data_IF_115416848021
#
_entry.id   IF_115416848021
#
_cell.length_a   1.000
_cell.length_b   1.000
_cell.length_c   1.000
_cell.angle_alpha   90.00
_cell.angle_beta   90.00
_cell.angle_gamma   90.00
#
_symmetry.space_group_name_H-M   'P 1'
#
loop_
_entity.id
_entity.type
_entity.pdbx_description
1 polymer ?
#
# COMPACT_ATOMS: atom_id res chain seq x y z
N UNK A 1 -14.34 -58.10 13.34
CA UNK A 1 -14.54 -56.74 13.25
C UNK A 1 -15.84 -56.18 12.48
N UNK A 2 -16.85 -55.07 13.15
CA UNK A 2 -17.98 -55.32 12.88
C UNK A 2 -17.90 -53.78 11.52
N UNK A 3 -18.89 -54.73 10.42
CA UNK A 3 -18.81 -53.19 9.16
C UNK A 3 -18.96 -52.12 9.63
N UNK A 4 -19.59 -51.82 10.76
CA UNK A 4 -20.21 -50.80 11.30
C UNK A 4 -18.50 -49.53 11.50
N UNK A 5 -17.46 -50.15 12.12
CA UNK A 5 -16.35 -49.75 12.26
C UNK A 5 -15.54 -49.47 11.27
N UNK A 6 -15.56 -50.24 10.12
CA UNK A 6 -14.97 -49.48 8.90
C UNK A 6 -15.62 -48.74 8.17
N UNK A 7 -17.19 -48.37 8.16
CA UNK A 7 -17.38 -47.86 7.64
C UNK A 7 -17.57 -46.25 8.58
N UNK A 8 -17.38 -46.11 10.05
CA UNK A 8 -16.79 -44.94 10.50
C UNK A 8 -15.45 -44.39 10.45
N UNK A 9 -14.48 -45.30 9.81
CA UNK A 9 -12.95 -44.76 9.86
C UNK A 9 -12.80 -44.82 8.11
N UNK A 10 -14.00 -45.30 7.36
CA UNK A 10 -13.80 -44.67 5.97
C UNK A 10 -14.16 -43.08 5.81
N UNK A 11 -15.64 -42.68 6.63
CA UNK A 11 -16.06 -41.69 6.72
C UNK A 11 -15.06 -40.30 7.33
N UNK A 12 -14.27 -40.78 8.26
CA UNK A 12 -13.11 -39.55 8.82
C UNK A 12 -12.41 -39.94 8.17
N UNK A 13 -11.92 -40.85 7.14
CA UNK A 13 -11.08 -40.03 6.40
C UNK A 13 -10.53 -39.24 5.11
N UNK A 14 -12.05 -39.60 4.53
CA UNK A 14 -13.01 -38.88 3.57
C UNK A 14 -12.83 -37.16 3.83
N UNK A 15 -13.23 -37.02 5.45
CA UNK A 15 -13.39 -35.96 5.88
C UNK A 15 -12.06 -35.10 6.33
N UNK A 16 -10.68 -36.11 6.60
CA UNK A 16 -9.65 -35.09 6.12
C UNK A 16 -8.99 -35.44 4.88
N UNK A 17 -9.87 -35.76 3.96
CA UNK A 17 -9.23 -35.95 2.47
C UNK A 17 -9.11 -34.57 2.25
N UNK A 18 -11.01 -34.38 2.53
CA UNK A 18 -11.46 -32.93 1.92
C UNK A 18 -11.08 -31.82 2.64
N UNK A 19 -10.81 -31.97 4.22
CA UNK A 19 -10.10 -30.69 4.62
C UNK A 19 -8.65 -30.64 3.87
N UNK A 20 -7.97 -31.60 3.71
CA UNK A 20 -6.20 -31.10 3.41
C UNK A 20 -6.89 -30.65 1.76
N UNK A 21 -7.89 -30.69 1.31
CA UNK A 21 -7.87 -30.43 -0.48
C UNK A 21 -8.61 -29.19 -0.04
N UNK A 22 -9.32 -28.81 1.03
CA UNK A 22 -9.81 -27.35 1.33
C UNK A 22 -8.57 -26.54 1.55
N UNK A 23 -8.00 -27.11 2.47
CA UNK A 23 -6.15 -26.11 2.97
C UNK A 23 -5.52 -26.46 1.69
N UNK A 24 -5.45 -27.23 0.91
CA UNK A 24 -4.52 -26.81 -0.74
C UNK A 24 -5.39 -25.58 -1.77
N UNK A 25 -6.84 -25.77 -1.65
CA UNK A 25 -7.40 -25.05 -2.96
C UNK A 25 -7.52 -23.57 -2.17
N UNK A 26 -7.78 -23.40 -1.00
CA UNK A 26 -7.78 -21.88 -0.62
C UNK A 26 -6.74 -21.84 1.22
N UNK A 27 -5.49 -22.17 0.58
CA UNK A 27 -4.19 -21.75 1.04
C UNK A 27 -3.84 -20.62 0.82
N UNK A 28 -3.46 -19.58 1.40
CA UNK A 28 -2.81 -18.12 1.44
C UNK A 28 -1.33 -18.35 0.94
N UNK A 29 -1.83 -18.61 -0.01
CA UNK A 29 -0.18 -18.95 -1.29
C UNK A 29 0.69 -17.37 -1.02
N UNK A 30 0.18 -16.05 -0.46
CA UNK A 30 0.73 -14.88 -0.52
C UNK A 30 1.99 -15.02 -0.39
N UNK A 31 3.28 -14.51 -1.41
CA UNK A 31 4.31 -14.25 -0.90
C UNK A 31 4.60 -13.00 -0.24
N UNK A 32 5.57 -12.73 1.25
CA UNK A 32 5.99 -12.12 2.12
C UNK A 32 7.00 -11.50 1.33
N UNK A 33 6.59 -10.26 0.72
CA UNK A 33 8.23 -9.06 -0.09
C UNK A 33 8.94 -8.38 1.06
N UNK A 34 9.92 -8.52 1.19
CA UNK A 34 11.08 -7.73 1.65
C UNK A 34 10.74 -7.99 3.43
N UNK A 35 10.56 -9.10 3.82
CA UNK A 35 10.39 -9.23 5.46
C UNK A 35 11.99 -9.28 5.90
N UNK A 36 12.73 -9.23 4.98
CA UNK A 36 14.54 -9.35 5.87
C UNK A 36 15.06 -8.30 5.44
N UNK A 37 14.41 -7.27 4.06
CA UNK A 37 15.24 -6.41 3.21
C UNK A 37 15.51 -5.33 4.32
N UNK A 38 16.44 -4.87 4.18
CA UNK A 38 16.73 -2.87 4.48
C UNK A 38 15.77 -1.78 3.67
N UNK A 39 15.39 -0.78 4.78
CA UNK A 39 14.48 0.20 4.03
C UNK A 39 15.05 0.96 2.87
N UNK A 40 16.33 0.86 2.13
CA UNK A 40 16.95 1.01 0.71
C UNK A 40 16.65 0.11 0.06
N UNK A 41 16.35 -0.93 0.22
CA UNK A 41 16.25 -2.58 -0.67
C UNK A 41 14.34 -2.55 -0.78
N UNK A 42 13.69 -2.00 -0.01
CA UNK A 42 12.47 -1.67 -0.27
C UNK A 42 11.63 -0.60 -0.95
N UNK A 43 10.64 -0.90 -1.71
CA UNK A 43 10.13 0.22 -2.43
C UNK A 43 9.76 1.85 -1.90
N UNK A 44 9.91 2.31 -2.49
CA UNK A 44 9.43 3.54 -2.54
C UNK A 44 8.24 3.54 -2.27
N UNK A 45 7.60 4.20 -1.01
CA UNK A 45 6.26 4.11 -0.86
C UNK A 45 5.50 5.59 -0.84
N UNK A 46 4.13 5.46 -1.25
CA UNK A 46 3.10 6.57 -1.25
C UNK A 46 2.25 6.85 -0.09
N UNK A 47 2.40 7.86 0.97
CA UNK A 47 1.86 7.76 2.31
C UNK A 47 0.58 9.16 2.50
N UNK A 48 -0.79 8.73 1.92
CA UNK A 48 -0.97 9.91 1.95
C UNK A 48 -2.38 9.87 3.35
N UNK A 49 -2.62 11.02 4.05
CA UNK A 49 -3.02 11.45 4.76
C UNK A 49 -4.34 12.07 4.75
N UNK A 50 -5.83 11.86 4.83
CA UNK A 50 -6.90 12.90 4.95
C UNK A 50 -6.85 13.33 6.10
N UNK A 51 -7.61 14.80 5.45
CA UNK A 51 -7.90 16.05 6.68
C UNK A 51 -8.58 15.75 7.95
N UNK A 52 -9.57 14.66 7.82
CA UNK A 52 -10.51 13.77 8.25
C UNK A 52 -11.18 12.40 7.93
N UNK A 53 -12.01 12.04 8.87
CA UNK A 53 -12.68 10.88 8.27
C UNK A 53 -14.03 10.89 7.37
N UNK A 54 -14.47 12.35 7.37
CA UNK A 54 -14.99 12.14 6.39
C UNK A 54 -15.84 11.61 4.87
N UNK A 55 -16.82 11.18 4.59
CA UNK A 55 -16.50 11.10 3.18
C UNK A 55 -15.98 11.51 2.34
N UNK A 56 -16.48 13.24 2.11
CA UNK A 56 -15.64 13.55 1.80
C UNK A 56 -13.84 14.13 1.44
N UNK A 57 -13.21 13.96 2.77
CA UNK A 57 -11.94 14.44 3.03
C UNK A 57 -11.61 13.08 2.78
N UNK A 58 -12.24 11.14 2.84
CA UNK A 58 -11.30 10.24 2.18
C UNK A 58 -11.47 9.98 0.79
N UNK A 59 -12.94 10.78 0.25
CA UNK A 59 -12.57 10.79 -1.61
C UNK A 59 -11.69 11.48 -2.10
N UNK A 60 -11.33 12.81 -1.25
CA UNK A 60 -10.33 13.76 -2.01
C UNK A 60 -8.80 13.28 -2.00
N UNK A 61 -8.55 12.52 -0.54
CA UNK A 61 -7.29 12.07 -0.10
C UNK A 61 -7.20 10.99 -1.62
N UNK A 62 -7.86 10.17 -2.26
CA UNK A 62 -8.36 9.24 -3.11
C UNK A 62 -7.72 9.57 -4.43
N UNK A 63 -8.51 11.22 -4.69
CA UNK A 63 -8.42 11.66 -5.72
C UNK A 63 -6.68 12.22 -5.74
N UNK A 64 -5.92 13.00 -5.00
CA UNK A 64 -5.08 13.26 -4.67
C UNK A 64 -3.73 12.62 -5.03
N UNK A 65 -3.79 11.35 -4.47
CA UNK A 65 -3.18 9.95 -4.84
C UNK A 65 -2.99 9.86 -6.38
N UNK A 66 -4.16 9.85 -6.72
CA UNK A 66 -4.36 9.56 -8.40
C UNK A 66 -3.55 10.18 -9.24
N UNK A 67 -4.04 11.85 -8.72
CA UNK A 67 -3.41 12.96 -9.53
C UNK A 67 -1.86 12.84 -9.38
N UNK A 68 -1.40 12.49 -7.90
CA UNK A 68 0.11 12.43 -7.90
C UNK A 68 0.93 11.71 -8.71
N UNK A 69 -0.23 10.25 -8.30
CA UNK A 69 0.73 8.73 -9.01
C UNK A 69 0.35 9.50 -10.98
N UNK A 70 -0.02 9.79 -11.52
CA UNK A 70 -0.80 10.60 -13.12
C UNK A 70 0.76 11.38 -13.22
N UNK A 71 1.21 12.73 -12.49
CA UNK A 71 2.34 13.36 -12.52
C UNK A 71 3.62 12.42 -12.23
N UNK A 72 3.82 11.80 -11.60
CA UNK A 72 5.08 11.24 -10.77
C UNK A 72 5.22 10.30 -12.17
N UNK A 73 4.47 9.47 -12.65
CA UNK A 73 4.62 7.97 -13.26
C UNK A 73 5.62 8.48 -14.75
N UNK A 74 5.31 9.65 -15.68
CA UNK A 74 6.36 10.12 -16.64
C UNK A 74 7.66 10.13 -16.21
N UNK A 75 7.90 11.24 -15.43
CA UNK A 75 8.91 11.64 -14.40
C UNK A 75 9.99 10.10 -14.52
N UNK A 76 9.44 9.52 -13.75
CA UNK A 76 9.29 8.07 -12.90
C UNK A 76 9.95 6.82 -14.06
N UNK A 77 9.79 7.27 -15.32
CA UNK A 77 9.44 6.06 -16.56
C UNK A 77 11.21 5.54 -16.62
N UNK A 78 11.88 6.58 -16.69
CA UNK A 78 13.37 6.43 -17.32
C UNK A 78 14.19 6.23 -15.66
N UNK A 79 13.66 6.23 -14.11
CA UNK A 79 14.32 6.31 -13.75
C UNK A 79 14.76 4.68 -13.29
N UNK A 80 16.39 4.25 -12.83
CA UNK A 80 16.63 3.17 -12.79
C UNK A 80 16.61 2.50 -11.61
N UNK A 81 17.11 3.58 -10.42
CA UNK A 81 17.02 3.40 -9.55
C UNK A 81 16.30 4.15 -8.19
N UNK A 82 15.95 3.57 -6.75
CA UNK A 82 15.15 4.29 -5.79
C UNK A 82 15.93 5.65 -5.28
N UNK A 83 16.85 5.67 -5.10
CA UNK A 83 18.00 6.84 -4.53
C UNK A 83 17.59 8.08 -5.84
N UNK A 84 17.50 7.63 -7.33
CA UNK A 84 17.59 8.21 -8.28
C UNK A 84 15.94 8.99 -7.74
N UNK A 85 14.97 8.08 -8.14
CA UNK A 85 13.71 8.07 -8.17
C UNK A 85 13.19 9.52 -6.48
N UNK A 86 13.81 9.37 -5.58
CA UNK A 86 13.71 10.04 -4.34
C UNK A 86 14.65 11.34 -4.41
N UNK A 87 15.73 11.78 -5.24
CA UNK A 87 16.40 12.74 -5.52
C UNK A 87 15.59 13.27 -6.59
N UNK A 88 14.78 13.30 -7.60
CA UNK A 88 13.91 13.60 -8.03
C UNK A 88 12.70 14.29 -7.54
N UNK A 89 12.04 13.34 -6.70
CA UNK A 89 10.87 13.60 -6.57
C UNK A 89 11.29 14.57 -5.19
N UNK A 90 12.27 14.82 -4.05
CA UNK A 90 12.73 15.90 -3.46
C UNK A 90 12.97 17.44 -4.26
N UNK A 91 13.18 17.25 -5.03
CA UNK A 91 13.76 18.45 -5.98
C UNK A 91 12.85 19.26 -6.47
N UNK A 92 11.36 18.01 -6.81
CA UNK A 92 10.31 18.72 -7.26
C UNK A 92 9.23 18.83 -6.14
N UNK A 93 9.64 18.96 -4.46
CA UNK A 93 8.49 18.91 -3.97
C UNK A 93 7.60 19.98 -4.08
N UNK A 94 8.58 20.76 -4.36
CA UNK A 94 7.74 22.30 -4.16
C UNK A 94 6.92 22.70 -5.14
N UNK A 95 7.07 22.07 -6.60
CA UNK A 95 6.19 21.73 -7.28
C UNK A 95 5.21 21.05 -7.65
N UNK A 96 5.24 19.81 -6.89
CA UNK A 96 4.37 18.66 -6.10
C UNK A 96 2.93 19.44 -5.49
N UNK A 97 3.67 20.29 -4.63
CA UNK A 97 2.94 20.81 -3.33
C UNK A 97 2.03 21.99 -4.05
N UNK A 98 2.81 22.64 -5.06
CA UNK A 98 1.93 23.80 -5.90
C UNK A 98 1.00 22.83 -6.68
N UNK A 99 1.40 22.38 -7.06
CA UNK A 99 0.11 21.24 -7.97
C UNK A 99 -0.86 20.94 -7.53
N UNK A 100 -0.75 20.25 -6.13
CA UNK A 100 -1.55 19.41 -5.06
C UNK A 100 -2.51 21.19 -5.01
N UNK A 101 -1.90 21.79 -4.36
CA UNK A 101 -2.47 22.96 -3.54
C UNK A 101 -4.12 23.65 -5.09
N UNK A 102 -2.80 23.81 -6.18
CA UNK A 102 -3.78 24.21 -7.17
C UNK A 102 -4.69 22.93 -7.52
N UNK A 103 -4.60 21.48 -7.32
CA UNK A 103 -5.65 20.72 -7.26
C UNK A 103 -6.94 20.51 -6.29
N UNK A 104 -6.97 21.30 -5.25
CA UNK A 104 -7.46 21.29 -3.99
C UNK A 104 -8.34 22.36 -3.66
N UNK A 105 -7.73 23.58 -4.81
CA UNK A 105 -8.47 24.94 -5.00
C UNK A 105 -9.72 24.36 -5.53
N UNK A 106 -10.87 25.20 -4.66
CA UNK A 106 -12.18 24.84 -4.56
C UNK A 106 -13.12 23.73 -4.38
N UNK A 107 -11.86 22.76 -4.33
CA UNK A 107 -12.64 21.67 -3.74
C UNK A 107 -12.37 21.53 -1.95
N UNK A 108 -11.41 21.97 -1.14
CA UNK A 108 -11.28 22.34 0.15
C UNK A 108 -10.96 23.40 -0.04
N UNK A 109 -11.32 23.75 2.03
CA UNK A 109 -10.80 24.95 2.39
C UNK A 109 -8.49 24.87 3.48
N UNK A 110 -8.69 23.72 2.99
CA UNK A 110 -7.01 23.23 3.09
C UNK A 110 -6.04 23.24 2.37
N UNK A 111 -5.01 23.03 2.88
CA UNK A 111 -3.83 23.08 1.51
C UNK A 111 -3.48 21.93 2.01
N UNK A 112 -2.59 20.95 1.10
CA UNK A 112 -1.18 19.85 1.26
C UNK A 112 -0.18 20.08 1.59
N UNK A 113 0.46 19.46 2.29
CA UNK A 113 1.94 19.28 2.64
C UNK A 113 2.51 17.84 1.83
N UNK A 114 3.84 18.29 1.56
CA UNK A 114 4.53 17.21 0.81
C UNK A 114 5.50 16.83 1.63
N UNK A 115 6.49 15.75 1.94
CA UNK A 115 7.66 15.30 2.31
C UNK A 115 8.02 14.37 2.23
N UNK A 116 9.30 13.84 1.69
CA UNK A 116 10.32 12.81 1.79
C UNK A 116 10.24 12.61 3.17
N UNK A 117 9.95 11.34 3.67
CA UNK A 117 10.12 10.61 5.27
C UNK A 117 10.61 9.50 4.69
N UNK A 118 11.02 8.96 6.36
CA UNK A 118 10.51 7.43 6.50
C UNK A 118 10.19 7.44 7.59
N UNK A 119 9.01 6.11 7.36
CA UNK A 119 7.77 5.96 8.46
C UNK A 119 7.64 4.24 8.62
N UNK A 120 7.39 4.20 9.58
CA UNK A 120 6.57 2.49 10.01
C UNK A 120 5.51 2.39 9.17
N UNK A 121 5.29 1.27 8.35
CA UNK A 121 4.65 1.29 7.45
C UNK A 121 3.46 -0.47 8.81
N UNK A 122 2.65 -0.69 8.13
CA UNK A 122 1.46 -1.96 8.87
C UNK A 122 2.14 -2.60 7.79
N UNK A 123 1.69 -4.03 8.05
CA UNK A 123 1.71 -4.83 7.16
C UNK A 123 0.70 -5.30 6.05
N UNK A 124 0.73 -4.78 4.63
CA UNK A 124 -0.35 -4.70 3.85
C UNK A 124 -0.34 -5.80 2.87
N UNK A 125 -1.70 -6.27 2.67
CA UNK A 125 -2.04 -7.09 1.52
C UNK A 125 -1.97 -6.74 -0.18
N UNK A 126 -1.59 -6.79 -0.82
CA UNK A 126 -1.99 -6.30 -2.04
C UNK A 126 -2.58 -7.27 -3.70
N UNK A 127 -3.41 -7.99 -3.97
CA UNK A 127 -3.56 -8.49 -4.85
C UNK A 127 -2.89 -9.96 -4.65
N UNK A 128 -2.41 -10.57 -3.32
CA UNK A 128 -1.81 -11.85 -3.12
C UNK A 128 -0.07 -11.51 -2.87
N UNK A 129 0.09 -10.36 -3.09
CA UNK A 129 1.49 -10.25 -1.93
C UNK A 129 1.42 -9.07 -0.81
N UNK A 130 2.36 -9.72 -0.18
CA UNK A 130 2.01 -9.04 0.96
C UNK A 130 3.72 -8.58 1.29
N UNK A 131 3.11 -7.10 1.80
CA UNK A 131 4.52 -6.14 2.00
C UNK A 131 4.61 -6.13 3.53
N UNK A 132 5.39 -6.47 3.75
CA UNK A 132 6.19 -6.92 5.66
C UNK A 132 5.90 -5.23 6.18
N UNK A 133 5.56 -5.62 7.37
CA UNK A 133 5.61 -4.12 8.20
C UNK A 133 7.20 -3.56 8.46
N UNK A 134 7.38 -2.31 9.00
CA UNK A 134 8.35 -2.24 9.16
C UNK A 134 8.84 -0.51 8.50
N UNK A 135 10.22 -0.24 8.73
CA UNK A 135 10.40 1.46 8.12
C UNK A 135 10.47 0.76 6.71
N UNK A 136 10.19 2.23 6.19
CA UNK A 136 9.98 2.65 4.35
C UNK A 136 10.71 4.12 4.16
N UNK A 137 11.19 4.44 2.84
CA UNK A 137 10.76 5.92 2.52
C UNK A 137 9.66 6.44 1.93
N UNK A 138 8.75 7.07 1.86
CA UNK A 138 7.83 7.25 1.71
C UNK A 138 7.65 9.09 0.92
N UNK A 139 7.21 8.86 0.12
CA UNK A 139 6.76 10.38 -0.47
C UNK A 139 5.15 10.38 0.63
N UNK A 140 5.17 11.51 1.60
CA UNK A 140 4.08 11.23 2.74
C UNK A 140 3.47 12.83 1.67
N UNK A 141 2.10 13.22 1.98
CA UNK A 141 0.87 13.88 1.75
C UNK A 141 0.25 14.02 2.82
N UNK A 142 0.41 15.52 3.03
CA UNK A 142 -0.99 15.26 4.57
C UNK A 142 -1.96 16.31 4.27
N UNK A 143 -2.90 16.09 3.75
CA UNK A 143 -3.60 17.05 3.36
C UNK A 143 -4.46 17.69 5.13
N UNK A 144 -5.03 19.15 4.89
CA UNK A 144 -5.12 20.01 5.82
C UNK A 144 -4.51 19.37 7.24
N UNK A 145 -5.02 19.06 8.43
CA UNK A 145 -4.66 18.63 9.86
C UNK A 145 -3.84 16.98 9.68
N UNK A 146 -4.41 16.30 8.84
CA UNK A 146 -4.26 14.76 8.85
C UNK A 146 -4.51 13.70 9.93
N UNK A 147 -5.92 14.19 10.03
CA UNK A 147 -6.17 13.37 11.32
C UNK A 147 -7.28 12.24 10.63
N UNK A 148 -7.11 12.28 9.44
CA UNK A 148 -7.87 11.06 8.61
C UNK A 148 -7.39 10.59 8.97
N UNK A 149 -8.00 8.54 8.30
CA UNK A 149 -7.09 7.58 7.78
C UNK A 149 -6.50 7.78 6.89
N UNK A 150 -5.24 6.78 6.51
CA UNK A 150 -4.19 7.27 5.94
C UNK A 150 -4.35 5.96 4.43
N UNK A 151 -3.75 6.36 3.58
CA UNK A 151 -4.10 5.56 2.59
C UNK A 151 -2.26 5.01 1.87
N UNK A 152 -1.95 3.55 1.63
CA UNK A 152 -0.59 3.49 1.34
C UNK A 152 -0.92 2.88 -0.05
N UNK A 153 0.46 2.99 -0.59
CA UNK A 153 0.53 2.42 -1.82
C UNK A 153 2.64 2.60 -2.06
N UNK A 154 2.69 1.10 -3.34
CA UNK A 154 3.77 1.64 -3.95
C UNK A 154 4.04 3.09 -4.77
N UNK A 155 5.11 3.88 -4.96
CA UNK A 155 5.26 4.83 -5.63
C UNK A 155 6.42 4.70 -6.53
N UNK A 156 7.67 3.66 -5.82
CA UNK A 156 8.92 3.17 -6.87
C UNK A 156 9.23 1.98 -6.27
N UNK A 157 9.33 0.78 -7.44
CA UNK A 157 9.49 1.44 -9.02
C UNK A 157 7.72 1.29 -9.54
N UNK A 158 7.50 1.73 -10.50
CA UNK A 158 6.27 2.20 -10.55
C UNK A 158 5.27 0.81 -11.40
#
# INVERSE_FOLDING_TARGET
MTKTKVFKWLAVALIILLSALSFYIFGDDSQVLFANASANEKPLRLHVLANSDSIEDQQLKLQVRDFIITLLKPQLADIENKEAAMNLIEANIPQLTEACNAFLNGKADYQATLALERADFPEINYDGMVFASGEYDALRIILGEGEGKNWWCVLFPP
#
